data_IF_243268289801
#
_entry.id   IF_243268289801
#
_cell.length_a   1.000
_cell.length_b   1.000
_cell.length_c   1.000
_cell.angle_alpha   90.00
_cell.angle_beta   90.00
_cell.angle_gamma   90.00
#
_symmetry.space_group_name_H-M   'P 1'
#
loop_
_entity.id
_entity.type
_entity.pdbx_description
1 polymer ?
#
# COMPACT_ATOMS: atom_id res chain seq x y z
N UNK A 1 -79.17 5.92 3.05
CA UNK A 1 -77.78 6.52 1.87
C UNK A 1 -76.35 6.64 2.15
N UNK A 2 -75.39 6.24 2.75
CA UNK A 2 -74.81 6.31 3.14
C UNK A 2 -72.66 5.57 2.38
N UNK A 3 -72.47 7.10 1.79
CA UNK A 3 -71.43 6.85 0.99
C UNK A 3 -70.16 6.37 1.72
N UNK A 4 -69.22 5.58 1.34
CA UNK A 4 -67.78 4.70 1.80
C UNK A 4 -66.97 5.70 1.38
N UNK A 5 -66.78 5.80 3.24
CA UNK A 5 -64.92 6.76 3.04
C UNK A 5 -64.04 5.51 2.65
N UNK A 6 -62.88 6.42 1.75
CA UNK A 6 -62.02 5.44 0.98
C UNK A 6 -60.87 5.85 1.80
N UNK A 7 -60.36 5.34 2.60
CA UNK A 7 -59.05 5.48 3.75
C UNK A 7 -57.80 5.76 2.38
N UNK A 8 -57.34 6.81 2.55
CA UNK A 8 -55.86 7.12 2.04
C UNK A 8 -55.01 5.79 2.76
N UNK A 9 -54.66 5.05 1.99
CA UNK A 9 -53.25 4.45 2.67
C UNK A 9 -51.95 5.20 2.18
N UNK A 10 -51.45 5.80 3.08
CA UNK A 10 -50.07 6.79 3.17
C UNK A 10 -49.22 5.32 3.00
N UNK A 11 -48.82 5.30 1.49
CA UNK A 11 -47.47 4.43 1.34
C UNK A 11 -46.52 5.33 2.23
N UNK A 12 -45.97 4.44 3.30
CA UNK A 12 -45.11 4.77 4.32
C UNK A 12 -43.67 3.80 3.06
N UNK A 13 -43.27 4.89 2.22
CA UNK A 13 -41.96 4.90 1.33
C UNK A 13 -40.98 4.85 2.30
N UNK A 14 -40.56 3.72 2.98
CA UNK A 14 -39.32 3.69 3.76
C UNK A 14 -38.03 3.99 3.01
N UNK A 15 -37.75 4.82 3.45
CA UNK A 15 -35.95 5.17 2.63
C UNK A 15 -35.17 4.52 2.96
N UNK A 16 -34.26 3.45 2.21
CA UNK A 16 -33.94 2.39 2.20
C UNK A 16 -32.65 3.22 3.15
N UNK A 17 -32.26 2.59 4.59
CA UNK A 17 -31.59 3.12 5.07
C UNK A 17 -29.49 2.57 4.77
N UNK A 18 -29.29 3.98 4.38
CA UNK A 18 -27.95 4.16 3.34
C UNK A 18 -26.68 3.70 4.16
N UNK A 19 -26.99 3.43 5.67
CA UNK A 19 -26.04 3.56 6.69
C UNK A 19 -25.35 2.07 7.17
N UNK A 20 -26.21 1.05 6.77
CA UNK A 20 -26.09 -0.04 7.66
C UNK A 20 -25.34 -1.42 5.95
N UNK A 21 -24.67 -1.47 5.68
CA UNK A 21 -24.36 -2.25 5.03
C UNK A 21 -24.31 -3.36 5.43
N UNK A 22 -25.07 -4.64 5.41
CA UNK A 22 -24.82 -5.84 6.09
C UNK A 22 -23.96 -6.98 6.22
N UNK A 23 -23.57 -7.28 7.56
CA UNK A 23 -21.95 -8.24 7.49
C UNK A 23 -22.11 -8.75 5.97
N UNK A 24 -22.96 -9.56 5.44
CA UNK A 24 -23.35 -10.73 4.53
C UNK A 24 -23.07 -9.41 3.19
N UNK A 25 -23.37 -8.61 2.86
CA UNK A 25 -23.15 -7.57 1.95
C UNK A 25 -21.61 -7.34 1.56
N UNK A 26 -20.97 -6.75 2.93
CA UNK A 26 -19.55 -6.66 2.88
C UNK A 26 -18.44 -7.89 2.67
N UNK A 27 -19.10 -9.00 2.61
CA UNK A 27 -18.33 -10.24 2.68
C UNK A 27 -19.06 -10.98 1.37
N UNK A 28 -20.19 -10.55 0.54
CA UNK A 28 -19.76 -10.94 -0.77
C UNK A 28 -18.95 -9.76 -1.94
N UNK A 29 -18.70 -8.93 -1.48
CA UNK A 29 -17.97 -8.00 -2.37
C UNK A 29 -16.64 -8.24 -2.15
N UNK A 30 -15.79 -8.57 -0.66
CA UNK A 30 -14.71 -9.16 -0.34
C UNK A 30 -14.64 -10.33 -1.68
N UNK A 31 -15.35 -11.19 -1.51
CA UNK A 31 -15.44 -12.79 -2.32
C UNK A 31 -14.86 -12.47 -3.85
N UNK A 32 -15.53 -11.23 -4.42
CA UNK A 32 -15.79 -10.80 -5.23
C UNK A 32 -14.52 -10.20 -5.80
N UNK A 33 -14.25 -9.12 -4.96
CA UNK A 33 -12.99 -8.48 -5.62
C UNK A 33 -11.46 -9.31 -5.14
N UNK A 34 -11.75 -10.41 -4.46
CA UNK A 34 -10.66 -11.25 -4.31
C UNK A 34 -10.79 -12.71 -5.19
N UNK A 35 -11.81 -13.16 -6.53
CA UNK A 35 -11.49 -14.17 -6.90
C UNK A 35 -11.09 -13.18 -8.22
N UNK A 36 -11.42 -11.82 -8.86
CA UNK A 36 -10.97 -11.15 -9.48
C UNK A 36 -9.70 -10.75 -9.54
N UNK A 37 -9.05 -10.84 -8.30
CA UNK A 37 -7.52 -10.54 -7.99
C UNK A 37 -6.44 -12.03 -8.31
N UNK A 38 -6.95 -13.11 -7.38
CA UNK A 38 -6.84 -14.17 -7.61
C UNK A 38 -7.00 -15.24 -9.48
N UNK A 39 -8.09 -14.47 -10.14
CA UNK A 39 -8.19 -14.70 -11.60
C UNK A 39 -7.16 -14.22 -12.00
N UNK A 40 -6.65 -13.18 -11.86
CA UNK A 40 -5.58 -12.26 -12.93
C UNK A 40 -4.28 -12.79 -12.42
N UNK A 41 -4.29 -13.18 -10.70
CA UNK A 41 -2.59 -13.63 -10.70
C UNK A 41 -2.67 -14.88 -11.21
N UNK A 42 -3.59 -15.77 -11.58
CA UNK A 42 -3.64 -17.08 -11.99
C UNK A 42 -3.21 -16.86 -13.63
N UNK A 43 -3.70 -15.83 -14.43
CA UNK A 43 -3.58 -15.19 -15.44
C UNK A 43 -2.26 -15.22 -15.52
N UNK A 44 -1.83 -13.92 -14.90
CA UNK A 44 -0.36 -13.70 -14.78
C UNK A 44 0.70 -14.96 -14.40
N UNK A 45 -0.07 -15.71 -13.72
CA UNK A 45 1.18 -16.99 -13.61
C UNK A 45 1.40 -18.15 -14.69
N UNK A 46 -0.05 -17.83 -15.72
CA UNK A 46 0.36 -18.96 -17.14
C UNK A 46 1.09 -17.86 -17.98
N UNK A 47 1.11 -16.37 -17.57
CA UNK A 47 2.17 -15.66 -18.36
C UNK A 47 3.29 -16.28 -18.21
N UNK A 48 3.87 -15.93 -16.81
CA UNK A 48 4.95 -15.63 -16.57
C UNK A 48 5.75 -17.28 -16.47
N UNK A 49 5.01 -18.42 -16.45
CA UNK A 49 5.71 -19.49 -16.66
C UNK A 49 6.03 -19.87 -18.07
N UNK A 50 5.31 -19.36 -19.52
CA UNK A 50 5.90 -19.35 -20.85
C UNK A 50 7.15 -18.65 -20.74
N UNK A 51 7.21 -17.36 -20.33
CA UNK A 51 8.31 -16.45 -19.87
C UNK A 51 9.51 -16.66 -18.78
N UNK A 52 9.34 -17.98 -18.22
CA UNK A 52 10.35 -18.41 -17.31
C UNK A 52 11.58 -18.35 -17.19
N UNK A 53 12.42 -18.46 -18.47
CA UNK A 53 13.50 -17.98 -18.70
C UNK A 53 14.14 -16.82 -18.25
N UNK A 54 13.68 -15.67 -18.97
CA UNK A 54 14.18 -14.40 -18.98
C UNK A 54 13.90 -13.98 -17.60
N UNK A 55 12.81 -14.45 -16.69
CA UNK A 55 12.28 -14.15 -15.48
C UNK A 55 13.43 -14.68 -14.30
N UNK A 56 13.88 -16.08 -14.69
CA UNK A 56 14.93 -16.41 -14.27
C UNK A 56 16.04 -16.18 -13.88
N UNK A 57 16.55 -14.95 -15.16
CA UNK A 57 18.16 -14.93 -15.62
C UNK A 57 17.92 -13.51 -14.78
N UNK A 58 16.40 -12.55 -14.53
CA UNK A 58 16.49 -11.56 -13.89
C UNK A 58 16.67 -11.44 -12.49
N UNK A 59 15.85 -12.65 -12.07
CA UNK A 59 16.04 -13.32 -10.23
C UNK A 59 17.53 -13.16 -10.30
N UNK A 60 18.25 -13.81 -11.35
CA UNK A 60 19.33 -14.73 -10.56
C UNK A 60 20.59 -14.14 -10.99
N UNK A 61 20.07 -12.66 -11.78
CA UNK A 61 21.43 -11.48 -12.46
C UNK A 61 21.81 -11.18 -10.94
N UNK A 62 21.92 -10.58 -9.19
CA UNK A 62 22.08 -9.61 -8.63
C UNK A 62 23.25 -11.03 -8.12
N UNK A 63 22.87 -12.39 -7.95
CA UNK A 63 23.93 -13.32 -7.67
C UNK A 63 25.16 -13.75 -8.58
N UNK A 64 24.63 -13.30 -9.92
CA UNK A 64 25.71 -14.01 -10.96
C UNK A 64 27.04 -13.02 -11.33
N UNK A 65 26.37 -11.57 -11.09
CA UNK A 65 27.33 -10.87 -10.82
C UNK A 65 28.36 -10.52 -9.85
N UNK A 66 28.01 -10.77 -8.97
CA UNK A 66 29.15 -10.90 -8.08
C UNK A 66 30.41 -11.74 -8.36
N UNK A 67 31.43 -11.51 -7.82
CA UNK A 67 32.49 -11.64 -8.14
C UNK A 67 33.05 -13.39 -7.68
N UNK A 68 32.52 -13.91 -6.54
CA UNK A 68 32.34 -15.16 -5.84
C UNK A 68 31.58 -16.30 -6.44
N UNK A 69 30.56 -15.60 -7.24
CA UNK A 69 29.77 -16.98 -8.10
C UNK A 69 30.74 -17.09 -9.50
N UNK A 70 31.39 -16.53 -9.58
CA UNK A 70 32.58 -16.85 -10.73
C UNK A 70 33.73 -16.97 -10.42
N UNK A 71 33.78 -18.08 -9.43
CA UNK A 71 34.80 -18.86 -8.86
C UNK A 71 34.99 -20.02 -8.72
N UNK A 72 33.51 -20.44 -8.31
CA UNK A 72 32.96 -21.72 -8.62
C UNK A 72 32.89 -22.28 -10.25
N UNK A 73 32.18 -21.38 -10.90
CA UNK A 73 32.17 -21.57 -12.23
C UNK A 73 32.26 -21.09 -13.92
N UNK A 74 33.68 -20.40 -13.22
CA UNK A 74 34.33 -20.08 -13.89
C UNK A 74 33.49 -19.10 -14.80
N UNK A 75 32.76 -19.20 -16.20
CA UNK A 75 32.05 -17.48 -16.91
C UNK A 75 30.56 -17.69 -16.66
N UNK A 76 30.03 -19.16 -16.27
CA UNK A 76 28.72 -19.65 -15.54
C UNK A 76 28.55 -19.06 -14.00
N UNK A 77 26.96 -19.09 -13.83
CA UNK A 77 26.98 -19.17 -12.34
C UNK A 77 26.89 -19.96 -12.02
N UNK A 78 27.55 -20.55 -10.83
CA UNK A 78 26.74 -21.74 -10.19
C UNK A 78 25.59 -21.58 -9.20
N UNK A 79 24.97 -21.95 -9.26
CA UNK A 79 23.65 -22.07 -8.45
C UNK A 79 23.18 -23.92 -8.32
N UNK A 80 22.86 -24.66 -7.52
CA UNK A 80 22.82 -25.79 -7.56
C UNK A 80 21.34 -26.10 -6.41
N UNK A 81 20.73 -27.45 -7.08
CA UNK A 81 19.56 -28.04 -7.42
C UNK A 81 19.40 -29.45 -6.64
N UNK A 82 19.44 -29.49 -5.24
CA UNK A 82 19.69 -30.87 -4.56
C UNK A 82 18.23 -32.12 -4.86
N UNK A 83 17.24 -31.76 -4.55
CA UNK A 83 16.57 -32.88 -5.44
C UNK A 83 15.63 -32.64 -6.35
N UNK A 84 15.30 -33.96 -7.22
CA UNK A 84 14.83 -34.01 -8.66
C UNK A 84 13.60 -33.46 -8.72
N UNK A 85 12.65 -32.99 -7.63
CA UNK A 85 11.28 -32.34 -7.78
C UNK A 85 11.51 -31.23 -7.74
N UNK A 86 12.65 -30.37 -6.83
CA UNK A 86 12.77 -29.11 -6.60
C UNK A 86 12.96 -28.44 -8.15
N UNK A 87 13.52 -28.75 -9.19
CA UNK A 87 13.73 -27.70 -10.50
C UNK A 87 12.03 -27.79 -11.21
N UNK A 88 11.11 -28.90 -10.93
CA UNK A 88 9.68 -28.19 -11.56
C UNK A 88 8.84 -27.31 -10.09
N UNK A 89 9.50 -27.59 -9.31
CA UNK A 89 8.67 -26.70 -7.77
C UNK A 89 9.02 -25.29 -7.73
N UNK A 90 10.44 -24.77 -8.03
CA UNK A 90 11.27 -23.72 -8.69
C UNK A 90 10.48 -23.32 -9.34
N UNK A 91 10.48 -23.70 -10.73
CA UNK A 91 9.27 -23.27 -11.56
C UNK A 91 8.22 -22.59 -11.36
N UNK A 92 7.49 -23.35 -10.91
CA UNK A 92 6.41 -22.75 -10.15
C UNK A 92 6.48 -21.60 -9.09
N UNK A 93 7.38 -21.96 -8.22
CA UNK A 93 7.31 -20.88 -7.80
C UNK A 93 7.58 -19.28 -8.54
N UNK A 94 8.65 -19.58 -8.96
CA UNK A 94 8.86 -18.15 -9.96
C UNK A 94 7.48 -17.47 -10.68
N UNK A 95 6.39 -18.52 -11.44
CA UNK A 95 5.79 -18.67 -12.29
C UNK A 95 4.47 -18.25 -11.32
N UNK A 96 4.29 -18.22 -9.98
CA UNK A 96 3.12 -17.59 -9.46
C UNK A 96 3.98 -16.01 -9.03
N UNK A 97 4.99 -16.08 -7.74
CA UNK A 97 5.28 -14.70 -7.65
C UNK A 97 5.82 -13.97 -8.73
N UNK A 98 6.16 -13.98 -10.34
CA UNK A 98 6.31 -13.05 -11.14
C UNK A 98 4.91 -12.52 -11.77
N UNK A 99 3.70 -13.81 -11.37
CA UNK A 99 2.53 -13.81 -12.02
C UNK A 99 2.02 -12.98 -11.09
N UNK A 100 2.12 -13.04 -9.73
CA UNK A 100 1.76 -11.84 -8.97
C UNK A 100 2.19 -10.57 -8.97
N UNK A 101 3.31 -10.37 -9.23
CA UNK A 101 4.29 -8.65 -9.75
C UNK A 101 3.55 -8.55 -10.92
N UNK A 102 3.32 -9.28 -12.32
CA UNK A 102 2.80 -8.91 -13.21
C UNK A 102 1.74 -8.45 -13.20
N UNK A 103 0.75 -9.03 -12.53
CA UNK A 103 -0.74 -8.45 -12.17
C UNK A 103 -0.83 -7.75 -11.18
N UNK A 104 0.12 -7.17 -10.31
CA UNK A 104 -0.03 -6.11 -9.57
C UNK A 104 -0.89 -4.63 -9.73
N UNK A 105 -0.91 -4.22 -10.76
CA UNK A 105 -1.75 -3.23 -11.26
C UNK A 105 -3.18 -3.41 -10.75
N UNK A 106 -3.76 -4.56 -11.58
CA UNK A 106 -5.23 -5.44 -11.21
C UNK A 106 -5.00 -5.96 -10.09
N UNK A 107 -4.74 -6.97 -8.85
CA UNK A 107 -4.87 -7.17 -7.37
C UNK A 107 -4.63 -5.84 -6.89
N UNK A 108 -4.01 -4.44 -6.92
CA UNK A 108 -3.91 -3.57 -5.79
C UNK A 108 -5.13 -3.00 -6.25
N UNK A 109 -5.51 -2.88 -7.42
CA UNK A 109 -7.03 -2.08 -7.76
C UNK A 109 -7.85 -2.76 -7.00
N UNK A 110 -8.21 -4.18 -6.99
CA UNK A 110 -9.31 -4.61 -6.17
C UNK A 110 -9.33 -4.46 -4.93
N UNK A 111 -8.00 -4.20 -4.41
CA UNK A 111 -7.76 -4.39 -2.43
C UNK A 111 -8.06 -2.81 -2.46
N UNK A 112 -7.56 -1.60 -3.01
CA UNK A 112 -7.98 -0.64 -2.57
C UNK A 112 -9.14 0.01 -3.17
N UNK A 113 -10.28 -0.66 -4.23
CA UNK A 113 -11.27 -0.88 -4.45
C UNK A 113 -12.54 -1.42 -3.20
N UNK A 114 -12.04 -2.40 -2.66
CA UNK A 114 -12.71 -2.87 -1.36
C UNK A 114 -12.16 -1.99 -0.05
N UNK A 115 -11.05 -1.26 0.13
CA UNK A 115 -10.61 -0.85 1.38
C UNK A 115 -11.11 0.66 1.74
N UNK A 116 -11.51 1.13 0.37
CA UNK A 116 -12.08 2.71 0.11
C UNK A 116 -13.39 2.48 -0.83
N UNK A 117 -14.17 1.89 0.01
CA UNK A 117 -15.52 2.29 -1.00
C UNK A 117 -16.45 3.72 -0.76
N UNK A 118 -16.23 4.25 0.32
CA UNK A 118 -16.22 5.70 -0.05
C UNK A 118 -15.70 6.58 -0.79
N UNK A 119 -14.76 6.51 -1.01
CA UNK A 119 -13.78 7.25 -2.18
C UNK A 119 -14.52 6.87 -3.60
N UNK A 120 -14.54 5.70 -3.95
CA UNK A 120 -15.25 5.68 -4.96
C UNK A 120 -16.43 6.50 -5.94
N UNK A 121 -17.78 6.86 -5.01
CA UNK A 121 -18.57 7.82 -5.26
C UNK A 121 -18.67 9.27 -5.52
N UNK A 122 -17.48 9.77 -5.06
CA UNK A 122 -17.22 11.40 -5.43
C UNK A 122 -16.43 11.82 -6.45
N UNK A 123 -15.32 11.05 -6.90
CA UNK A 123 -14.63 11.51 -7.77
C UNK A 123 -13.31 10.25 -8.28
N UNK A 124 -14.05 9.37 -9.38
CA UNK A 124 -13.53 8.43 -9.98
C UNK A 124 -11.84 8.80 -10.13
N UNK A 125 -11.55 10.23 -10.64
CA UNK A 125 -10.09 10.83 -11.19
C UNK A 125 -9.14 10.71 -9.52
N UNK A 126 -10.00 10.29 -8.37
CA UNK A 126 -9.13 10.65 -7.22
C UNK A 126 -8.56 8.84 -6.92
N UNK A 127 -9.98 7.67 -7.08
CA UNK A 127 -9.39 6.51 -7.25
C UNK A 127 -8.62 6.04 -8.52
N UNK A 128 -8.21 6.10 -9.67
CA UNK A 128 -7.62 6.09 -10.33
C UNK A 128 -6.38 7.18 -10.62
N UNK A 129 -6.44 7.83 -9.69
CA UNK A 129 -4.89 8.61 -8.63
C UNK A 129 -4.24 7.87 -7.65
N UNK A 130 -5.24 7.14 -7.28
CA UNK A 130 -4.86 6.65 -6.08
C UNK A 130 -4.41 5.37 -6.42
N UNK A 131 -4.75 4.42 -6.80
CA UNK A 131 -4.46 3.51 -7.85
C UNK A 131 -3.17 3.29 -8.86
N UNK A 132 -3.08 4.53 -8.81
CA UNK A 132 -1.34 4.53 -10.17
C UNK A 132 -0.35 4.86 -8.91
N UNK A 133 -0.78 5.65 -8.24
CA UNK A 133 0.29 5.77 -6.99
C UNK A 133 0.57 4.53 -6.37
N UNK A 134 -0.50 3.54 -6.05
CA UNK A 134 0.15 2.33 -4.92
C UNK A 134 1.05 1.29 -6.23
N UNK A 135 0.30 1.42 -7.52
CA UNK A 135 1.39 0.28 -8.67
C UNK A 135 2.90 1.30 -8.78
N UNK A 136 2.57 2.29 -8.45
CA UNK A 136 4.21 3.14 -9.13
C UNK A 136 5.03 2.99 -7.72
N UNK A 137 4.54 2.74 -6.18
CA UNK A 137 4.83 2.64 -5.27
C UNK A 137 5.25 1.32 -4.79
N UNK A 138 4.74 0.60 -4.87
CA UNK A 138 4.71 -1.37 -4.62
C UNK A 138 6.04 -1.23 -6.08
N UNK A 139 6.06 -0.88 -7.10
CA UNK A 139 7.26 -0.74 -8.34
C UNK A 139 7.97 -0.36 -7.79
N UNK A 140 8.05 0.79 -7.09
CA UNK A 140 9.39 1.20 -6.60
C UNK A 140 9.75 0.43 -5.31
N UNK A 141 9.12 0.07 -4.61
CA UNK A 141 10.00 -0.69 -3.37
C UNK A 141 10.58 -1.99 -4.23
N UNK A 142 9.22 -2.59 -5.26
CA UNK A 142 10.18 -3.63 -5.50
C UNK A 142 11.31 -3.67 -6.57
N UNK A 143 11.69 -2.86 -6.99
CA UNK A 143 12.68 -2.03 -7.52
C UNK A 143 13.93 -1.73 -6.40
N UNK A 144 13.68 -1.24 -5.63
CA UNK A 144 14.89 -0.53 -4.15
C UNK A 144 14.83 -1.95 -4.00
N UNK A 145 14.48 -2.99 -3.33
CA UNK A 145 14.72 -4.45 -3.20
C UNK A 145 15.36 -4.72 -4.11
N UNK A 146 15.19 -5.07 -5.27
CA UNK A 146 15.99 -5.36 -6.45
C UNK A 146 17.43 -4.51 -6.68
N UNK A 147 17.68 -3.71 -6.55
CA UNK A 147 18.82 -2.95 -6.60
C UNK A 147 19.77 -3.40 -4.92
N UNK A 148 19.41 -3.34 -4.07
CA UNK A 148 19.49 -3.87 -2.57
C UNK A 148 20.43 -5.31 -2.43
N UNK A 149 19.71 -6.34 -3.51
CA UNK A 149 20.03 -7.68 -3.32
C UNK A 149 21.39 -7.72 -3.64
N UNK A 150 22.10 -7.09 -4.51
CA UNK A 150 23.95 -7.45 -4.99
C UNK A 150 24.43 -6.93 -3.66
N UNK A 151 24.14 -5.90 -3.08
CA UNK A 151 25.10 -5.17 -1.87
C UNK A 151 24.97 -6.19 -0.63
N UNK A 152 24.01 -6.53 -0.14
CA UNK A 152 23.09 -7.34 0.75
C UNK A 152 24.04 -8.94 0.52
N UNK A 153 24.05 -9.53 -0.52
CA UNK A 153 24.34 -10.51 -0.98
C UNK A 153 25.97 -10.68 -0.55
N UNK A 154 26.60 -9.56 -1.11
CA UNK A 154 28.02 -9.40 -0.95
C UNK A 154 28.49 -9.47 0.35
N UNK A 155 27.73 -8.42 1.22
CA UNK A 155 27.98 -8.41 3.00
C UNK A 155 27.80 -9.48 3.39
N UNK A 156 27.24 -10.55 3.08
CA UNK A 156 26.60 -11.90 3.74
C UNK A 156 27.48 -12.69 3.45
N UNK A 157 27.94 -12.98 1.93
CA UNK A 157 28.92 -14.06 1.71
C UNK A 157 30.10 -13.43 1.97
N UNK A 158 30.31 -12.07 1.54
CA UNK A 158 32.05 -11.28 2.59
C UNK A 158 31.83 -12.00 4.52
N UNK A 159 31.19 -12.39 5.00
CA UNK A 159 31.47 -12.80 6.13
C UNK A 159 31.92 -14.32 6.19
N UNK A 160 31.94 -14.75 5.25
CA UNK A 160 32.25 -16.56 4.91
C UNK A 160 33.71 -16.69 4.93
N UNK A 161 34.55 -15.64 4.93
CA UNK A 161 36.11 -15.32 5.15
C UNK A 161 36.79 -16.14 3.34
N UNK A 162 37.75 -15.81 3.16
CA UNK A 162 38.93 -16.38 2.06
C UNK A 162 38.50 -17.66 2.18
N UNK A 163 38.48 -18.78 2.90
CA UNK A 163 38.48 -20.02 3.13
C UNK A 163 37.37 -21.07 3.25
N UNK A 164 36.60 -20.32 2.95
CA UNK A 164 35.29 -20.90 2.53
C UNK A 164 34.66 -20.64 1.14
N UNK A 165 34.04 -21.42 0.86
CA UNK A 165 33.19 -21.43 -0.82
C UNK A 165 31.70 -21.21 -1.27
N UNK A 166 31.24 -20.16 -0.72
CA UNK A 166 29.40 -20.57 -0.39
C UNK A 166 29.03 -21.14 -1.36
N UNK A 167 28.66 -22.23 -1.64
CA UNK A 167 27.89 -22.74 -2.72
C UNK A 167 26.26 -22.75 -1.85
N UNK A 168 25.75 -21.68 -3.21
CA UNK A 168 24.02 -21.30 -2.82
C UNK A 168 23.21 -22.25 -3.49
N UNK A 169 21.91 -23.23 -3.14
CA UNK A 169 21.13 -23.48 -3.11
C UNK A 169 20.07 -22.69 -3.47
N UNK A 170 19.45 -22.98 -4.95
CA UNK A 170 18.43 -21.97 -5.77
C UNK A 170 17.75 -21.50 -5.61
N UNK A 171 16.79 -22.85 -4.46
CA UNK A 171 15.76 -22.50 -3.82
C UNK A 171 15.46 -21.75 -3.07
N UNK A 172 16.66 -21.96 -1.79
CA UNK A 172 16.78 -20.65 -0.57
C UNK A 172 17.36 -19.14 -1.21
N UNK A 173 17.62 -18.93 -2.45
CA UNK A 173 18.44 -17.92 -2.99
C UNK A 173 16.45 -17.45 -3.49
N UNK A 174 16.01 -18.11 -4.20
CA UNK A 174 14.60 -17.67 -4.69
C UNK A 174 13.73 -17.28 -3.26
N UNK A 175 13.82 -17.74 -2.42
CA UNK A 175 13.10 -17.61 -1.13
C UNK A 175 13.45 -16.41 -0.84
N UNK A 176 14.56 -16.14 -0.81
CA UNK A 176 15.48 -14.60 0.14
C UNK A 176 15.13 -13.53 -1.03
N UNK A 177 15.28 -13.83 -2.05
CA UNK A 177 14.94 -12.71 -3.42
C UNK A 177 13.27 -11.96 -3.17
N UNK A 178 12.33 -13.34 -3.45
CA UNK A 178 10.88 -13.58 -3.24
C UNK A 178 10.36 -12.98 -2.41
N UNK A 179 10.95 -13.25 -0.75
CA UNK A 179 10.62 -12.64 0.29
C UNK A 179 10.88 -10.95 -0.17
N UNK A 180 12.34 -10.73 0.02
CA UNK A 180 12.85 -8.98 -0.15
C UNK A 180 11.71 -8.09 -0.96
N UNK A 181 11.34 -8.88 -2.20
CA UNK A 181 10.72 -7.93 -3.06
C UNK A 181 9.22 -7.62 -2.51
N UNK A 182 9.13 -9.04 -1.94
CA UNK A 182 7.36 -8.28 -1.17
C UNK A 182 7.61 -7.27 -0.20
N UNK A 183 8.74 -7.87 0.73
CA UNK A 183 8.26 -7.79 1.61
C UNK A 183 8.47 -5.34 1.96
N UNK A 184 9.57 -5.01 0.35
CA UNK A 184 9.73 -3.48 0.40
C UNK A 184 8.40 -3.28 -0.43
N UNK A 185 7.87 -4.34 -1.65
CA UNK A 185 6.73 -3.66 -2.13
C UNK A 185 5.51 -3.34 -1.19
N UNK A 186 5.06 -4.08 -0.22
CA UNK A 186 4.32 -3.94 0.32
C UNK A 186 4.18 -2.91 1.58
N UNK A 187 5.61 -2.73 1.88
CA UNK A 187 6.20 -1.54 2.75
C UNK A 187 5.70 -0.37 2.32
N UNK A 188 6.24 -0.09 1.13
CA UNK A 188 6.00 1.27 -0.12
C UNK A 188 4.56 1.70 0.30
N UNK A 189 3.82 0.97 0.24
CA UNK A 189 2.30 1.23 0.27
C UNK A 189 1.84 1.36 1.88
N UNK A 190 2.70 1.80 2.45
CA UNK A 190 2.30 2.10 4.15
C UNK A 190 1.72 3.86 4.20
N UNK A 191 2.78 4.22 3.36
CA UNK A 191 2.37 5.96 3.28
C UNK A 191 1.05 6.37 2.60
N UNK A 192 0.50 5.56 1.80
CA UNK A 192 -0.74 5.70 0.93
C UNK A 192 -1.74 5.28 2.12
N UNK A 193 -1.78 4.09 2.84
CA UNK A 193 -2.51 4.11 4.17
C UNK A 193 -2.86 5.27 4.97
N UNK A 194 -1.36 5.96 5.24
CA UNK A 194 -1.69 7.00 5.88
C UNK A 194 -2.42 8.27 5.36
N UNK A 195 -2.08 8.20 4.02
CA UNK A 195 -2.70 8.93 3.13
C UNK A 195 -4.23 8.67 3.24
N UNK A 196 -4.69 7.66 2.90
CA UNK A 196 -5.96 7.54 2.73
C UNK A 196 -6.94 7.74 4.04
N UNK A 197 -6.33 7.08 5.29
CA UNK A 197 -6.62 7.79 6.60
C UNK A 197 -7.12 9.00 7.33
N UNK A 198 -6.28 9.71 6.64
CA UNK A 198 -6.36 11.26 6.79
C UNK A 198 -7.00 11.51 6.11
N UNK A 199 -7.15 11.13 4.36
CA UNK A 199 -8.76 11.04 3.33
C UNK A 199 -10.21 11.05 3.98
N UNK A 200 -9.80 10.09 4.99
CA UNK A 200 -11.44 9.41 5.43
C UNK A 200 -11.16 10.40 6.68
N UNK A 201 -10.60 10.97 7.13
CA UNK A 201 -10.72 12.16 8.37
C UNK A 201 -10.71 11.31 9.66
N UNK A 202 -10.28 10.43 9.80
CA UNK A 202 -9.71 9.33 10.93
C UNK A 202 -8.58 9.77 11.06
N UNK A 203 -7.12 10.44 10.80
CA UNK A 203 -6.14 10.28 11.41
C UNK A 203 -6.06 11.98 10.59
N UNK A 204 -6.04 12.82 12.13
CA UNK A 204 -5.45 14.51 10.99
C UNK A 204 -3.30 14.22 10.91
N UNK A 205 -2.99 15.68 10.11
CA UNK A 205 -2.28 15.79 10.04
C UNK A 205 -1.26 16.42 11.90
N UNK A 206 -1.89 16.88 12.43
CA UNK A 206 -1.38 17.16 13.39
C UNK A 206 -0.73 15.82 14.19
N UNK A 207 -1.55 14.95 14.52
CA UNK A 207 -1.71 13.75 15.08
C UNK A 207 -0.51 13.19 14.64
N UNK A 208 -0.39 12.92 12.98
CA UNK A 208 1.05 12.04 12.39
C UNK A 208 2.59 13.31 12.85
N UNK A 209 2.10 14.55 12.77
CA UNK A 209 3.63 15.49 13.24
C UNK A 209 3.52 14.82 14.88
N UNK A 210 2.78 14.97 15.47
CA UNK A 210 3.44 15.00 16.86
C UNK A 210 3.78 13.26 16.90
N UNK A 211 3.74 11.98 16.80
CA UNK A 211 3.50 11.09 16.88
C UNK A 211 5.77 10.34 16.00
N UNK A 212 5.63 11.88 14.90
CA UNK A 212 7.08 11.59 14.23
C UNK A 212 7.87 10.98 14.96
N UNK A 213 8.10 11.01 16.10
CA UNK A 213 9.50 10.27 16.67
C UNK A 213 9.44 8.84 16.95
N UNK A 214 8.25 8.69 17.15
CA UNK A 214 7.71 7.15 17.68
C UNK A 214 7.21 6.05 16.08
N UNK A 215 6.66 6.86 15.38
CA UNK A 215 6.64 6.21 14.02
C UNK A 215 7.84 6.02 12.94
N UNK A 216 8.89 6.86 13.67
CA UNK A 216 10.38 6.62 12.54
C UNK A 216 10.95 5.54 13.12
N UNK A 217 10.76 5.05 14.57
CA UNK A 217 11.33 3.87 15.37
C UNK A 217 10.57 3.21 15.42
N UNK A 218 9.09 2.84 15.09
CA UNK A 218 8.45 1.63 14.53
C UNK A 218 9.10 1.55 13.33
N UNK A 219 9.37 2.28 12.36
CA UNK A 219 10.10 2.28 10.84
C UNK A 219 11.10 0.94 11.07
N UNK A 220 11.89 1.60 11.84
CA UNK A 220 13.80 0.95 11.91
C UNK A 220 12.99 -0.42 12.22
N UNK A 221 12.30 -0.31 13.60
CA UNK A 221 12.47 -1.74 14.21
C UNK A 221 11.16 -2.60 13.51
N UNK A 222 10.54 -2.30 12.75
CA UNK A 222 9.72 -2.93 11.55
C UNK A 222 10.75 -3.15 10.35
N UNK A 223 11.50 -2.63 10.03
CA UNK A 223 12.48 -3.31 9.21
C UNK A 223 13.76 -3.62 9.27
N UNK A 224 13.95 -3.71 10.70
CA UNK A 224 15.14 -4.90 11.37
C UNK A 224 14.38 -6.09 11.30
N UNK A 225 12.74 -6.42 11.54
CA UNK A 225 12.34 -7.94 11.86
C UNK A 225 11.72 -8.06 10.00
N UNK A 226 11.37 -7.20 9.34
CA UNK A 226 10.82 -7.63 7.96
C UNK A 226 11.93 -8.14 7.27
N UNK A 227 13.03 -7.79 6.93
CA UNK A 227 14.14 -8.19 5.96
C UNK A 227 14.70 -9.25 6.59
N UNK A 228 15.02 -10.30 5.60
CA UNK A 228 14.63 -11.94 6.13
C UNK A 228 16.53 -11.64 5.92
N UNK A 229 17.37 -11.27 5.92
CA UNK A 229 18.56 -11.04 5.76
C UNK A 229 18.80 -10.35 7.17
N UNK A 230 18.59 -9.69 7.98
CA UNK A 230 18.41 -9.09 8.99
C UNK A 230 20.08 -8.44 9.32
N UNK A 231 20.61 -8.14 8.03
CA UNK A 231 21.74 -7.30 7.98
C UNK A 231 21.68 -5.83 7.60
N UNK A 232 22.66 -5.06 8.26
CA UNK A 232 22.11 -3.75 8.58
C UNK A 232 21.92 -2.93 6.87
N UNK A 233 22.73 -3.45 6.20
CA UNK A 233 22.52 -3.11 4.65
C UNK A 233 21.02 -2.91 4.08
N UNK A 234 20.52 -4.08 4.30
CA UNK A 234 18.89 -4.06 3.67
C UNK A 234 18.16 -3.63 4.70
N UNK A 235 18.16 -3.94 6.39
CA UNK A 235 17.41 -2.69 6.77
C UNK A 235 17.26 -1.17 7.04
N UNK A 236 18.82 -0.66 6.65
CA UNK A 236 18.63 0.67 6.01
C UNK A 236 18.42 1.39 4.85
N UNK A 237 18.22 0.19 4.02
CA UNK A 237 17.71 0.39 2.69
C UNK A 237 16.13 0.28 2.47
N UNK A 238 15.32 -0.68 3.48
CA UNK A 238 14.10 0.00 3.74
C UNK A 238 13.77 0.93 4.94
N UNK A 239 14.06 0.85 5.51
CA UNK A 239 14.43 2.15 6.73
C UNK A 239 14.34 3.43 6.33
N UNK A 240 15.38 4.06 5.45
CA UNK A 240 15.31 5.25 5.14
C UNK A 240 14.53 5.83 3.59
N UNK A 241 13.98 4.66 2.94
CA UNK A 241 13.04 4.98 1.77
C UNK A 241 11.68 5.56 2.68
N UNK A 242 11.19 4.46 3.52
CA UNK A 242 10.22 4.78 4.29
C UNK A 242 10.10 5.83 5.37
N UNK A 243 10.72 6.18 5.96
CA UNK A 243 10.93 7.22 6.66
C UNK A 243 10.90 8.63 5.44
N UNK A 244 11.49 8.80 4.52
CA UNK A 244 11.28 9.66 3.51
C UNK A 244 9.59 9.55 2.68
N UNK A 245 9.17 8.53 2.67
CA UNK A 245 8.19 8.94 2.43
C UNK A 245 6.56 8.51 3.06
N UNK A 246 7.21 8.43 4.51
CA UNK A 246 6.28 8.98 5.75
C UNK A 246 5.99 10.24 5.91
N UNK A 247 7.60 11.50 5.82
CA UNK A 247 7.17 12.37 5.65
C UNK A 247 6.82 13.38 4.34
N UNK A 248 6.84 12.40 3.77
CA UNK A 248 5.59 13.28 1.95
C UNK A 248 4.41 12.81 2.42
N UNK A 249 4.36 11.59 3.26
CA UNK A 249 2.83 11.51 3.45
C UNK A 249 1.62 12.27 4.19
N UNK A 250 3.41 13.05 5.61
CA UNK A 250 2.45 14.32 6.35
C UNK A 250 2.25 14.91 5.86
N UNK A 251 3.02 15.74 4.88
CA UNK A 251 3.13 16.97 4.01
C UNK A 251 2.16 16.61 2.88
N UNK A 252 1.50 15.90 2.34
CA UNK A 252 0.33 16.06 2.00
C UNK A 252 -1.02 15.45 2.83
N UNK A 253 -0.99 15.28 3.55
CA UNK A 253 -2.09 14.92 4.78
C UNK A 253 -2.36 16.64 5.19
N UNK A 254 -0.91 17.70 5.53
CA UNK A 254 -1.19 19.09 5.66
C UNK A 254 -2.37 19.67 4.89
N UNK A 255 -1.50 19.58 2.98
CA UNK A 255 -2.08 20.39 1.99
C UNK A 255 -3.37 19.75 2.20
N UNK A 256 -4.08 18.34 2.13
CA UNK A 256 -5.17 17.71 2.36
C UNK A 256 -6.35 18.66 3.72
N UNK A 257 -5.90 18.39 4.56
CA UNK A 257 -6.39 19.12 6.30
C UNK A 257 -6.64 20.49 6.03
N UNK A 258 -5.35 21.36 5.14
CA UNK A 258 -5.37 22.85 4.87
C UNK A 258 -6.80 23.10 4.09
N UNK A 259 -7.15 22.61 2.67
CA UNK A 259 -7.93 23.08 2.13
C UNK A 259 -9.35 22.15 2.33
N UNK A 260 -9.69 21.36 3.68
CA UNK A 260 -10.77 20.92 4.24
C UNK A 260 -11.08 22.55 5.08
N UNK A 261 -9.97 22.48 5.89
CA UNK A 261 -10.48 24.04 6.49
C UNK A 261 -11.09 25.10 5.82
N UNK A 262 -10.05 25.52 4.78
CA UNK A 262 -10.85 26.43 3.98
C UNK A 262 -11.97 26.74 3.36
N UNK A 263 -12.52 25.23 3.28
CA UNK A 263 -13.94 25.12 2.44
C UNK A 263 -14.84 25.12 3.44
N UNK A 264 -14.38 24.41 4.70
CA UNK A 264 -15.21 24.44 5.53
C UNK A 264 -15.83 26.06 5.94
N UNK A 265 -14.74 26.45 6.36
CA UNK A 265 -14.75 28.25 6.32
C UNK A 265 -15.44 29.09 5.06
N UNK A 266 -15.38 28.69 3.85
CA UNK A 266 -16.42 29.47 2.97
C UNK A 266 -17.81 28.63 2.96
N UNK A 267 -18.09 28.19 3.61
CA UNK A 267 -19.41 27.32 3.51
C UNK A 267 -19.75 27.68 4.77
N UNK A 268 -19.70 28.38 6.00
CA UNK A 268 -20.45 28.88 6.84
C UNK A 268 -21.43 29.81 6.56
N UNK A 269 -22.15 29.24 6.25
CA UNK A 269 -24.18 29.74 6.35
C UNK A 269 -24.14 31.43 6.81
N UNK A 270 -24.18 32.23 5.45
CA UNK A 270 -24.57 33.55 5.65
C UNK A 270 -25.48 33.71 7.13
N UNK A 271 -26.51 32.95 6.95
CA UNK A 271 -27.34 33.39 8.31
C UNK A 271 -26.32 33.50 10.08
N UNK A 272 -25.67 32.73 10.07
CA UNK A 272 -24.39 32.57 11.23
C UNK A 272 -23.41 34.23 11.26
N UNK A 273 -23.41 34.39 10.04
CA UNK A 273 -22.53 35.70 9.56
C UNK A 273 -23.24 36.79 10.05
N UNK A 274 -24.44 36.76 9.96
CA UNK A 274 -25.45 38.12 10.37
C UNK A 274 -25.84 37.79 11.78
N UNK A 275 -25.60 36.52 12.46
CA UNK A 275 -25.93 36.81 13.86
C UNK A 275 -25.44 37.02 14.43
N UNK A 276 -23.56 36.98 13.52
CA UNK A 276 -22.73 37.36 14.95
C UNK A 276 -21.99 38.72 14.62
N UNK A 277 -22.71 39.73 13.59
CA UNK A 277 -22.68 41.34 13.11
C UNK A 277 -24.04 41.53 14.42
N UNK A 278 -25.22 41.21 13.65
CA UNK A 278 -26.68 41.60 15.01
C UNK A 278 -25.91 41.55 16.51
N UNK A 279 -25.04 40.76 17.13
CA UNK A 279 -24.49 40.18 18.23
C UNK A 279 -23.52 41.54 18.36
N UNK A 280 -22.26 41.42 17.80
CA UNK A 280 -21.36 42.62 17.66
C UNK A 280 -22.11 44.34 17.33
N UNK A 281 -23.05 44.59 16.67
CA UNK A 281 -24.20 45.68 16.97
C UNK A 281 -24.97 45.85 18.28
N UNK A 282 -25.28 44.52 19.09
CA UNK A 282 -25.62 45.13 20.11
C UNK A 282 -25.00 45.33 21.30
N UNK A 283 -23.49 44.85 21.36
CA UNK A 283 -22.17 45.29 22.00
C UNK A 283 -21.76 46.59 21.71
N UNK A 284 -21.73 47.17 20.65
CA UNK A 284 -21.31 48.53 20.38
C UNK A 284 -22.51 49.57 20.81
N UNK A 285 -23.74 49.62 20.86
CA UNK A 285 -24.87 50.42 21.18
C UNK A 285 -24.23 50.53 22.61
N UNK A 286 -24.12 51.96 23.15
CA UNK A 286 -23.80 52.96 24.57
C UNK A 286 -25.17 52.86 25.26
N UNK A 287 -25.03 52.08 26.33
CA UNK A 287 -26.67 52.39 27.21
C UNK A 287 -26.88 53.74 27.02
N UNK A 288 -27.82 54.22 26.90
CA UNK A 288 -28.59 55.31 26.69
C UNK A 288 -29.15 55.38 28.59
N UNK A 289 -28.68 56.18 28.78
CA UNK A 289 -29.00 56.69 30.67
C UNK A 289 -29.83 57.10 30.36
N UNK A 290 -31.16 56.30 31.41
CA UNK A 290 -32.20 57.49 31.75
C UNK A 290 -32.06 58.76 32.60
N UNK A 291 -32.81 59.66 31.88
CA UNK A 291 -32.60 60.68 33.01
C UNK A 291 -33.59 61.24 33.81
#
# INVERSE_FOLDING_TARGET
MGAPNRGRRLLHGGRPNLDTMSLAQHLGELRRHLLRALLAVAVGTVVAFTAFHPIFRLLTAPYCDLPISRRLGGNNCFLVVFGVPDAFLLRIRIAIFAGALLSAPVWLYQLWAFIAPGLHRREQRWAVSFVAASVLLFGAGASAAYATLGNGLALLLGFAGSDVTPVLEVTRYLSYITMMITVFGFSFEFPLILVLLNAAGTLSSARLRHSRRLVIFLLFGFAAVATPSQDPITMLALAVPLCLLYEIAVLIARIVDGRRAKRAATQLPDHLASDLESLLHERTEPAEQPR
#
